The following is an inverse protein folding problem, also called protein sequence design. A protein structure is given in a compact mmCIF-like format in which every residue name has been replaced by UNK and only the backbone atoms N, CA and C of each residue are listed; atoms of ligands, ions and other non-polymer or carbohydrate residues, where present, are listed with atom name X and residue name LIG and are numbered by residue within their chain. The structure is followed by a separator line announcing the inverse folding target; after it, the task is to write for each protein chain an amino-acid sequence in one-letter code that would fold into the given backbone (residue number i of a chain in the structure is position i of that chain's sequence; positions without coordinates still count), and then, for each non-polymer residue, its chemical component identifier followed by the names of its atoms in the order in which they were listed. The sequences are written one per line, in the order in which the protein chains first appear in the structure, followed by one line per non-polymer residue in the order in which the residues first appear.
data_IF_823592702314
#
_entry.id   IF_823592702314
#
_cell.length_a   1.000
_cell.length_b   1.000
_cell.length_c   1.000
_cell.angle_alpha   90.00
_cell.angle_beta   90.00
_cell.angle_gamma   90.00
#
_symmetry.space_group_name_H-M   'P 1'
#
loop_
_entity.id
_entity.type
_entity.pdbx_description
1 polymer ?
#
# COMPACT_ATOMS: atom_id res chain seq x y z
N UNK A 1 2.94 -0.96 15.33
CA UNK A 1 3.89 -0.45 16.01
C UNK A 1 4.87 -2.11 15.90
N UNK A 2 6.13 -2.07 15.38
CA UNK A 2 6.83 -3.38 15.37
C UNK A 2 6.98 -4.32 17.00
N UNK A 3 7.14 -3.01 17.27
CA UNK A 3 7.48 -3.48 19.28
C UNK A 3 6.01 -3.39 19.66
N UNK A 4 5.24 -3.28 19.47
CA UNK A 4 3.29 -3.46 20.34
C UNK A 4 3.33 -4.71 19.73
N UNK A 5 3.42 -4.97 18.01
CA UNK A 5 2.62 -6.27 17.82
C UNK A 5 3.81 -7.36 18.39
N UNK A 6 5.29 -7.30 18.19
CA UNK A 6 6.39 -7.90 19.12
C UNK A 6 5.40 -8.89 20.28
N UNK A 7 5.76 -7.43 21.19
CA UNK A 7 5.13 -7.57 22.45
C UNK A 7 3.84 -8.16 22.58
N UNK A 8 2.45 -8.12 21.57
CA UNK A 8 1.35 -8.80 22.23
C UNK A 8 1.48 -9.87 21.51
N UNK A 9 1.78 -10.26 20.43
CA UNK A 9 1.66 -11.69 20.08
C UNK A 9 2.78 -12.63 20.62
N UNK A 10 4.19 -12.53 21.27
CA UNK A 10 4.46 -12.87 22.48
C UNK A 10 3.79 -13.27 23.52
N UNK A 11 3.26 -12.14 24.44
CA UNK A 11 2.59 -12.64 25.62
C UNK A 11 1.86 -13.49 25.86
N UNK A 12 1.73 -14.38 27.26
CA UNK A 12 0.90 -14.83 27.42
C UNK A 12 -0.39 -14.51 28.03
N UNK A 13 -1.57 -14.69 27.62
CA UNK A 13 -2.95 -14.42 28.34
C UNK A 13 -2.93 -14.51 29.88
N UNK A 14 -3.35 -13.68 29.94
CA UNK A 14 -2.98 -12.92 31.44
C UNK A 14 -2.06 -12.26 32.36
N UNK A 15 -0.91 -12.69 31.31
CA UNK A 15 0.32 -11.77 31.88
C UNK A 15 0.50 -10.50 31.82
N UNK A 16 0.89 -9.83 32.44
CA UNK A 16 1.42 -8.01 32.63
C UNK A 16 2.85 -8.39 31.91
N UNK A 17 3.03 -7.86 30.49
CA UNK A 17 4.49 -7.53 30.22
C UNK A 17 5.22 -6.60 30.78
N UNK A 18 6.68 -7.00 30.57
CA UNK A 18 7.38 -5.59 30.90
C UNK A 18 7.08 -4.47 29.94
N UNK A 19 7.66 -3.60 30.60
CA UNK A 19 7.72 -1.88 29.51
C UNK A 19 8.68 -2.21 28.70
N UNK A 20 7.83 -1.87 27.52
CA UNK A 20 8.60 -2.24 26.07
C UNK A 20 8.33 -0.68 25.63
N UNK A 21 9.95 0.48 24.79
CA UNK A 21 9.90 1.45 24.06
C UNK A 21 9.83 1.28 22.89
N UNK A 22 8.58 1.68 22.21
CA UNK A 22 7.99 1.95 20.50
C UNK A 22 8.28 3.34 19.86
N UNK A 23 7.41 3.21 18.93
CA UNK A 23 7.53 4.80 18.09
C UNK A 23 6.52 5.40 19.12
N UNK A 24 6.24 5.39 19.93
CA UNK A 24 4.76 6.56 20.31
C UNK A 24 5.12 6.44 22.09
N UNK A 25 6.23 5.61 22.41
CA UNK A 25 6.51 6.04 24.05
C UNK A 25 6.64 4.69 24.65
N UNK A 26 6.12 4.46 25.87
CA UNK A 26 6.54 2.88 26.09
C UNK A 26 4.80 2.14 26.48
N UNK A 27 5.25 0.61 26.42
CA UNK A 27 4.05 0.13 26.28
C UNK A 27 4.12 -0.82 27.15
N UNK A 28 3.23 -1.20 28.22
CA UNK A 28 3.12 -1.98 29.12
C UNK A 28 1.43 -2.92 28.65
N UNK A 29 1.40 -4.41 28.59
CA UNK A 29 0.29 -4.63 27.67
C UNK A 29 -0.32 -5.55 28.56
N UNK A 30 -1.35 -6.25 28.83
CA UNK A 30 -1.50 -7.60 29.28
C UNK A 30 -2.74 -8.05 28.46
N UNK A 31 -2.22 -9.20 27.91
CA UNK A 31 -3.35 -9.81 26.77
C UNK A 31 -4.61 -10.71 27.59
N UNK A 32 -5.51 -10.21 27.39
CA UNK A 32 -7.41 -10.74 28.01
C UNK A 32 -7.05 -12.49 27.00
N UNK A 33 -7.38 -12.15 25.36
CA UNK A 33 -7.56 -13.20 24.93
C UNK A 33 -6.52 -13.44 23.70
N UNK A 34 -7.00 -14.54 22.78
CA UNK A 34 -6.12 -15.16 22.13
C UNK A 34 -6.86 -15.67 20.82
N UNK A 35 -7.25 -15.58 19.98
CA UNK A 35 -7.91 -16.30 18.73
C UNK A 35 -6.64 -16.37 18.07
N UNK A 36 -6.88 -17.66 17.52
CA UNK A 36 -6.07 -18.34 16.66
C UNK A 36 -6.55 -17.74 15.19
N UNK A 37 -5.08 -17.54 14.70
CA UNK A 37 -5.45 -16.95 13.62
C UNK A 37 -5.86 -18.50 11.81
N UNK A 38 -6.39 -17.55 11.26
CA UNK A 38 -6.96 -18.26 10.67
C UNK A 38 -6.48 -17.95 8.75
N UNK A 39 -5.57 -18.69 8.28
CA UNK A 39 -4.68 -18.07 7.48
C UNK A 39 -5.77 -19.09 6.38
N UNK A 40 -6.18 -17.96 4.96
CA UNK A 40 -7.02 -18.82 3.57
C UNK A 40 -6.14 -19.76 2.89
N UNK A 41 -7.11 -19.97 1.82
CA UNK A 41 -7.12 -20.71 0.94
C UNK A 41 -6.59 -20.26 0.21
N UNK A 42 -5.35 -20.85 -0.52
CA UNK A 42 -4.79 -20.02 -2.04
C UNK A 42 -6.08 -19.70 -3.05
N UNK A 43 -6.66 -20.52 -3.19
CA UNK A 43 -8.20 -20.12 -4.05
C UNK A 43 -8.73 -18.85 -3.57
N UNK A 44 -8.91 -18.28 -1.99
CA UNK A 44 -9.49 -17.19 -1.86
C UNK A 44 -8.53 -16.05 -1.73
N UNK A 45 -7.42 -15.87 -2.18
CA UNK A 45 -6.70 -14.84 -2.33
C UNK A 45 -5.93 -14.75 -3.51
N UNK A 46 -6.50 -15.86 -4.78
CA UNK A 46 -5.26 -15.91 -5.81
C UNK A 46 -5.45 -14.73 -6.42
N UNK A 47 -6.91 -14.17 -6.69
CA UNK A 47 -6.93 -12.98 -7.44
C UNK A 47 -6.32 -11.68 -7.11
N UNK A 48 -6.02 -11.31 -5.47
CA UNK A 48 -5.39 -10.46 -5.06
C UNK A 48 -3.71 -10.52 -5.24
N UNK A 49 -3.37 -12.33 -4.79
CA UNK A 49 -1.81 -12.06 -5.37
C UNK A 49 -1.20 -12.08 -6.31
N UNK A 50 -2.24 -12.37 -7.89
CA UNK A 50 -1.99 -12.50 -9.14
C UNK A 50 -1.76 -10.47 -9.62
N UNK A 51 -3.09 -10.28 -9.17
CA UNK A 51 -2.83 -8.73 -9.17
C UNK A 51 -2.14 -8.05 -8.43
N UNK A 52 -1.48 -8.27 -7.01
CA UNK A 52 -0.03 -7.56 -7.14
C UNK A 52 1.35 -8.33 -7.33
N UNK A 53 0.96 -9.48 -8.12
CA UNK A 53 2.22 -9.75 -8.78
C UNK A 53 1.88 -9.57 -10.05
N UNK A 54 1.57 -8.87 -10.67
CA UNK A 54 1.40 -8.10 -12.13
C UNK A 54 1.89 -6.54 -11.41
N UNK A 55 1.23 -5.95 -10.20
CA UNK A 55 1.60 -4.26 -10.18
C UNK A 55 3.39 -4.48 -10.22
N UNK A 56 3.70 -5.82 -9.01
CA UNK A 56 5.38 -6.01 -8.97
C UNK A 56 5.76 -5.81 -10.07
N UNK A 57 5.64 -6.57 -11.06
CA UNK A 57 6.67 -7.10 -12.22
C UNK A 57 6.05 -5.83 -13.35
N UNK A 58 5.06 -5.03 -13.38
CA UNK A 58 5.06 -3.87 -14.14
C UNK A 58 5.45 -2.74 -13.86
N UNK A 59 5.78 -2.87 -12.55
CA UNK A 59 6.88 -1.50 -11.90
C UNK A 59 8.54 -1.87 -12.00
N UNK A 60 8.72 -3.51 -11.47
CA UNK A 60 9.93 -3.73 -12.07
C UNK A 60 10.43 -3.02 -13.29
N UNK A 61 9.63 -3.62 -14.77
CA UNK A 61 9.54 -3.75 -15.47
C UNK A 61 9.70 -1.80 -16.57
N UNK A 62 9.12 -1.31 -15.86
CA UNK A 62 9.14 0.13 -16.40
C UNK A 62 10.47 0.39 -15.76
N UNK A 63 10.90 0.29 -14.41
CA UNK A 63 12.46 0.78 -13.91
C UNK A 63 13.43 0.24 -14.38
N UNK A 64 13.51 -0.60 -14.89
CA UNK A 64 14.76 -1.66 -15.21
C UNK A 64 14.58 -1.09 -16.90
N UNK A 65 13.48 -0.74 -17.51
CA UNK A 65 13.70 -0.38 -18.75
C UNK A 65 13.80 1.54 -19.26
N UNK A 66 12.83 2.13 -18.16
CA UNK A 66 12.88 3.47 -18.13
C UNK A 66 14.76 3.99 -17.68
N UNK A 67 15.09 2.99 -16.58
CA UNK A 67 16.77 3.07 -16.35
C UNK A 67 17.98 2.96 -17.83
N UNK A 68 17.30 2.07 -18.59
CA UNK A 68 18.22 2.04 -19.83
C UNK A 68 17.61 2.77 -21.35
N UNK A 69 16.51 3.29 -21.38
CA UNK A 69 16.33 3.94 -22.28
C UNK A 69 16.29 5.13 -22.32
N UNK A 70 17.08 5.58 -23.67
CA UNK A 70 17.08 7.35 -23.50
C UNK A 70 16.64 7.75 -24.81
N UNK A 71 15.63 8.64 -25.29
CA UNK A 71 14.97 8.63 -26.18
C UNK A 71 15.25 9.73 -26.64
N UNK A 72 14.75 9.73 -28.14
CA UNK A 72 15.91 10.85 -29.20
C UNK A 72 15.12 12.13 -28.71
N UNK A 73 15.35 13.46 -29.10
CA UNK A 73 14.77 14.70 -28.29
C UNK A 73 13.60 15.06 -28.94
N UNK A 74 13.13 14.46 -29.81
CA UNK A 74 11.65 14.86 -30.45
C UNK A 74 10.93 13.75 -30.09
N UNK A 75 10.87 13.09 -29.57
CA UNK A 75 10.42 11.74 -29.30
C UNK A 75 10.16 11.34 -27.59
N UNK A 76 10.72 12.21 -26.47
CA UNK A 76 10.42 11.94 -25.46
C UNK A 76 8.94 11.23 -24.92
N UNK A 77 8.71 10.12 -24.35
CA UNK A 77 7.60 9.70 -23.56
C UNK A 77 8.19 9.18 -22.41
N UNK A 78 6.71 9.58 -21.38
CA UNK A 78 7.07 9.21 -19.67
C UNK A 78 8.31 7.94 -19.39
N UNK A 79 8.32 7.04 -20.06
CA UNK A 79 8.90 5.97 -20.18
C UNK A 79 10.48 5.93 -20.39
N UNK A 80 11.02 7.28 -20.79
CA UNK A 80 12.32 7.50 -21.49
C UNK A 80 12.96 7.49 -19.96
N UNK A 81 14.46 7.47 -19.63
CA UNK A 81 14.91 7.99 -18.93
C UNK A 81 15.19 9.65 -18.69
N UNK A 82 15.11 10.04 -19.38
CA UNK A 82 15.37 11.75 -19.78
C UNK A 82 13.88 12.31 -19.98
N UNK A 83 13.11 12.30 -19.93
CA UNK A 83 11.68 12.42 -19.61
C UNK A 83 11.88 13.63 -18.78
N UNK A 84 11.16 14.52 -18.76
CA UNK A 84 10.86 15.59 -18.27
C UNK A 84 10.57 15.68 -17.00
N UNK A 85 11.07 15.75 -15.81
CA UNK A 85 9.86 15.59 -14.58
C UNK A 85 8.57 16.32 -14.57
N UNK A 86 7.44 15.24 -15.13
CA UNK A 86 6.26 16.32 -14.99
C UNK A 86 5.88 17.19 -13.71
N UNK A 87 5.91 18.43 -13.82
CA UNK A 87 5.39 18.96 -12.73
C UNK A 87 3.87 18.15 -12.06
N UNK A 88 3.98 18.17 -10.86
CA UNK A 88 2.59 17.38 -10.00
C UNK A 88 1.49 18.04 -10.98
N UNK A 89 0.51 16.64 -11.59
CA UNK A 89 -1.00 17.57 -11.85
C UNK A 89 -1.53 17.01 -10.62
N UNK A 90 -2.81 18.15 -10.51
CA UNK A 90 -3.35 18.07 -9.20
C UNK A 90 -4.12 16.27 -9.80
N UNK A 91 -4.14 15.96 -9.08
CA UNK A 91 -4.44 14.78 -9.29
C UNK A 91 -6.22 14.41 -9.67
N UNK A 92 -6.69 13.37 -10.19
CA UNK A 92 -8.29 13.49 -10.67
C UNK A 92 -8.80 13.20 -9.15
N UNK A 93 -8.82 14.63 -8.70
CA UNK A 93 -10.10 14.74 -7.28
C UNK A 93 -11.32 14.77 -8.24
N UNK A 94 -12.40 14.42 -7.84
CA UNK A 94 -14.18 14.27 -8.20
C UNK A 94 -14.36 15.16 -9.35
N UNK A 95 -14.58 13.84 -10.30
CA UNK A 95 -15.90 14.01 -11.32
C UNK A 95 -16.92 15.11 -10.54
N UNK A 96 -17.35 16.20 -10.53
CA UNK A 96 -18.29 16.83 -9.57
C UNK A 96 -19.09 16.13 -10.89
N UNK A 97 -20.52 15.78 -9.91
CA UNK A 97 -21.46 15.37 -10.08
C UNK A 97 -22.15 16.25 -11.04
N UNK A 98 -22.53 16.69 -12.09
CA UNK A 98 -23.64 18.18 -12.69
C UNK A 98 -24.49 17.92 -12.17
N UNK A 99 -25.64 18.87 -11.60
CA UNK A 99 -26.74 18.87 -10.87
C UNK A 99 -27.82 18.23 -11.82
N UNK A 100 -28.30 17.42 -11.22
CA UNK A 100 -29.87 17.29 -12.06
C UNK A 100 -30.56 18.28 -12.53
N UNK A 101 -31.09 18.39 -14.14
CA UNK A 101 -31.96 19.34 -14.58
C UNK A 101 -33.22 18.83 -14.07
N UNK A 102 -34.14 19.98 -13.55
CA UNK A 102 -35.13 20.12 -12.82
C UNK A 102 -36.19 19.07 -13.88
N UNK A 103 -36.75 17.77 -13.42
CA UNK A 103 -38.32 17.49 -14.41
C UNK A 103 -38.82 18.23 -14.40
N UNK A 104 -39.80 18.58 -15.19
CA UNK A 104 -40.88 19.68 -15.16
C UNK A 104 -42.21 18.65 -16.40
N UNK A 105 -43.05 18.59 -16.25
CA UNK A 105 -44.48 18.62 -17.28
C UNK A 105 -44.94 17.35 -17.01
#
# INVERSE_FOLDING_TARGET
DPSLDALVFGSKPGAISQPTKGSFGWYVVKVNNVTPGNTPKFEAVKAQKQQAALTAFVKSFQDKWKSKTECAKYYIVDLCKNAPKQAAQPGPGTVQQAPEAPQGG
#
